data_IF_694869330286
#
_entry.id   IF_694869330286
#
_cell.length_a   1.000
_cell.length_b   1.000
_cell.length_c   1.000
_cell.angle_alpha   90.00
_cell.angle_beta   90.00
_cell.angle_gamma   90.00
#
_symmetry.space_group_name_H-M   'P 1'
#
loop_
_entity.id
_entity.type
_entity.pdbx_description
1 polymer ?
#
# COMPACT_ATOMS: atom_id res chain seq x y z
N UNK A 1 -5.12 7.47 -22.95
CA UNK A 1 -4.54 7.09 -21.30
C UNK A 1 -4.87 5.69 -20.83
N UNK A 2 -4.22 4.90 -20.34
CA UNK A 2 -4.59 3.76 -19.72
C UNK A 2 -5.30 4.40 -18.57
N UNK A 3 -6.46 4.19 -17.60
CA UNK A 3 -7.18 4.50 -16.85
C UNK A 3 -5.81 3.92 -15.47
N UNK A 4 -5.34 3.10 -15.65
CA UNK A 4 -4.66 2.01 -14.61
C UNK A 4 -3.24 2.98 -14.96
N UNK A 5 -2.48 4.22 -15.27
CA UNK A 5 -1.36 5.12 -15.13
C UNK A 5 -1.44 6.34 -14.24
N UNK A 6 -2.77 6.40 -13.91
CA UNK A 6 -2.82 7.69 -13.37
C UNK A 6 -2.69 7.23 -11.57
N UNK A 7 -2.02 8.43 -11.39
CA UNK A 7 -1.52 8.36 -9.68
C UNK A 7 -2.23 7.71 -8.67
N UNK A 8 -3.71 8.17 -8.75
CA UNK A 8 -4.63 7.82 -7.87
C UNK A 8 -4.98 6.14 -7.99
N UNK A 9 -4.96 5.40 -9.27
CA UNK A 9 -5.13 4.32 -9.01
C UNK A 9 -3.76 3.31 -8.81
N UNK A 10 -2.49 3.97 -9.02
CA UNK A 10 -1.26 3.30 -8.17
C UNK A 10 -0.92 3.19 -7.19
N UNK A 11 -1.78 4.11 -6.63
CA UNK A 11 -2.13 4.27 -5.21
C UNK A 11 -3.06 3.26 -3.75
N UNK A 12 -3.85 3.47 -5.20
CA UNK A 12 -5.49 2.39 -4.73
C UNK A 12 -4.76 0.90 -4.63
N UNK A 13 -4.04 0.61 -6.10
CA UNK A 13 -3.52 -0.52 -6.36
C UNK A 13 -2.63 -1.08 -5.20
N UNK A 14 -1.78 -0.58 -5.50
CA UNK A 14 -0.35 -0.56 -4.05
C UNK A 14 -1.14 -1.12 -2.73
N UNK A 15 -1.98 -0.33 -2.13
CA UNK A 15 -2.89 -0.29 -0.84
C UNK A 15 -3.32 -1.55 -0.50
N UNK A 16 -4.21 -1.49 -1.82
CA UNK A 16 -5.16 -2.85 -2.17
C UNK A 16 -4.10 -4.29 -1.66
N UNK A 17 -3.31 -4.13 -2.76
CA UNK A 17 -2.50 -5.41 -2.56
C UNK A 17 -1.91 -5.72 -1.38
N UNK A 18 -1.12 -4.70 -0.33
CA UNK A 18 -0.28 -4.65 0.67
C UNK A 18 -1.57 -5.25 1.86
N UNK A 19 -3.05 -4.72 1.85
CA UNK A 19 -3.56 -5.26 2.72
C UNK A 19 -4.61 -6.61 2.37
N UNK A 20 -3.67 -7.44 1.73
CA UNK A 20 -4.00 -8.87 1.54
C UNK A 20 -2.93 -9.45 1.59
N UNK A 21 -1.85 -8.86 2.24
CA UNK A 21 -0.85 -10.22 2.61
C UNK A 21 -0.87 -9.89 4.29
N UNK A 22 -1.18 -11.33 4.67
CA UNK A 22 -1.45 -12.16 5.42
C UNK A 22 -0.12 -11.68 6.61
N UNK A 23 -0.27 -10.48 7.39
CA UNK A 23 0.78 -9.86 8.55
C UNK A 23 1.33 -10.68 9.23
N UNK A 24 0.30 -11.49 10.11
CA UNK A 24 0.57 -12.44 11.32
C UNK A 24 1.16 -13.25 10.38
N UNK A 25 1.37 -13.90 9.53
CA UNK A 25 2.47 -14.91 8.76
C UNK A 25 3.69 -14.38 8.80
N UNK A 26 4.12 -12.94 8.70
CA UNK A 26 5.44 -12.46 8.34
C UNK A 26 5.93 -12.54 9.70
N UNK A 27 7.21 -12.95 9.35
CA UNK A 27 8.33 -12.12 10.42
C UNK A 27 8.26 -10.44 10.97
N UNK A 28 8.71 -10.36 11.98
CA UNK A 28 8.34 -9.02 12.63
C UNK A 28 9.15 -7.91 11.80
N UNK A 29 10.11 -8.08 11.36
CA UNK A 29 10.87 -7.14 10.45
C UNK A 29 10.35 -6.77 9.25
N UNK A 30 9.22 -8.08 8.46
CA UNK A 30 8.70 -7.69 7.64
C UNK A 30 7.32 -7.41 7.54
N UNK A 31 6.83 -7.63 9.02
CA UNK A 31 5.63 -7.03 9.57
C UNK A 31 5.58 -5.19 9.33
N UNK A 32 6.49 -4.80 10.20
CA UNK A 32 7.62 -3.44 10.52
C UNK A 32 7.25 -2.96 9.11
N UNK A 33 8.07 -3.17 8.30
CA UNK A 33 7.86 -2.99 6.76
C UNK A 33 6.77 -2.44 6.11
N UNK A 34 5.68 -3.45 5.97
CA UNK A 34 4.77 -3.44 5.75
C UNK A 34 3.66 -2.54 6.12
N UNK A 35 3.50 -2.37 7.70
CA UNK A 35 2.73 -1.28 8.44
C UNK A 35 3.44 -0.05 8.14
N UNK A 36 4.75 0.35 7.59
CA UNK A 36 5.52 1.37 6.90
C UNK A 36 5.34 2.05 5.81
N UNK A 37 5.09 1.07 4.76
CA UNK A 37 4.28 1.34 2.99
C UNK A 37 2.86 1.13 3.62
N UNK A 38 2.10 0.54 4.03
CA UNK A 38 1.12 0.87 4.46
C UNK A 38 0.29 2.46 4.97
N UNK A 39 0.98 2.82 5.98
CA UNK A 39 1.02 4.37 6.54
C UNK A 39 1.75 5.51 5.42
N UNK A 40 2.62 5.14 4.48
CA UNK A 40 2.89 6.00 3.42
C UNK A 40 2.00 6.37 2.37
N UNK A 41 1.78 4.85 2.17
CA UNK A 41 0.80 5.00 0.94
C UNK A 41 -0.94 5.73 0.94
N UNK A 42 -1.26 5.72 2.60
CA UNK A 42 -2.13 6.13 3.52
C UNK A 42 -1.57 7.59 3.16
N UNK A 43 -1.34 8.42 3.50
CA UNK A 43 -0.39 9.77 3.65
C UNK A 43 -0.69 10.42 2.71
N UNK A 44 -0.30 9.56 1.27
CA UNK A 44 -0.03 10.07 -0.28
C UNK A 44 -1.69 9.91 -0.42
N UNK A 45 -2.04 9.15 -0.25
CA UNK A 45 -3.84 9.26 -1.00
C UNK A 45 -4.76 10.24 -0.22
N UNK A 46 -4.00 10.81 0.74
CA UNK A 46 -4.74 11.77 1.41
C UNK A 46 -4.34 13.28 0.82
N UNK A 47 -3.17 13.22 -0.23
CA UNK A 47 -2.81 14.59 -0.69
C UNK A 47 -3.35 14.71 -1.88
N UNK A 48 -4.59 14.17 -2.82
CA UNK A 48 -5.06 14.64 -3.63
C UNK A 48 -6.17 15.75 -3.68
#
# INVERSE_FOLDING_TARGET
>A
MDPRDTPAYRTQRALSNLRRIDVEALCDDDRDRIEAALAALEAVSYLE
#
